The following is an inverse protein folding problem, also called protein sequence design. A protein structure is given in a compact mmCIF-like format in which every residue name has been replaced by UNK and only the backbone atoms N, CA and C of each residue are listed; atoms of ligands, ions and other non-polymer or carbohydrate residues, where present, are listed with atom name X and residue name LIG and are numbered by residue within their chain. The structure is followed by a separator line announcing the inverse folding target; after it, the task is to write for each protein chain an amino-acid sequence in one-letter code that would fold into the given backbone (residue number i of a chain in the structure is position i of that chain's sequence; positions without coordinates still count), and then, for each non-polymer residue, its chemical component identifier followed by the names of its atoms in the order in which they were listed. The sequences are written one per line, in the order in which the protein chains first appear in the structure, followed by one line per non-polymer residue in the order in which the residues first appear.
data_IF_462830931208
#
_entry.id   IF_462830931208
#
_cell.length_a   1.000
_cell.length_b   1.000
_cell.length_c   1.000
_cell.angle_alpha   90.00
_cell.angle_beta   90.00
_cell.angle_gamma   90.00
#
_symmetry.space_group_name_H-M   'P 1'
#
loop_
_entity.id
_entity.type
_entity.pdbx_description
1 polymer ?
#
# COMPACT_ATOMS: atom_id res chain seq x y z
N UNK A 1 -11.07 -19.77 -21.61
CA UNK A 1 -12.76 -18.99 -21.75
C UNK A 1 -13.18 -17.45 -21.22
N UNK A 2 -13.83 -16.28 -21.80
CA UNK A 2 -13.97 -15.37 -21.20
C UNK A 2 -15.10 -15.48 -20.33
N UNK A 3 -14.82 -15.06 -18.93
CA UNK A 3 -16.07 -15.40 -17.78
C UNK A 3 -16.63 -14.53 -17.78
N UNK A 4 -18.13 -14.18 -17.47
CA UNK A 4 -19.22 -13.13 -16.75
C UNK A 4 -18.54 -12.96 -15.35
N UNK A 5 -18.76 -11.25 -15.62
CA UNK A 5 -18.81 -11.23 -13.64
C UNK A 5 -19.39 -11.70 -13.01
N UNK A 6 -20.54 -12.27 -12.95
CA UNK A 6 -21.09 -13.35 -12.01
C UNK A 6 -20.58 -14.74 -11.59
N UNK A 7 -19.11 -14.95 -12.71
CA UNK A 7 -18.42 -16.02 -11.96
C UNK A 7 -17.47 -15.39 -11.39
N UNK A 8 -17.10 -14.27 -11.62
CA UNK A 8 -15.78 -13.52 -10.65
C UNK A 8 -15.86 -13.15 -9.12
N UNK A 9 -16.95 -12.62 -8.58
CA UNK A 9 -17.56 -12.18 -7.62
C UNK A 9 -18.73 -12.65 -6.82
N UNK A 10 -19.06 -12.51 -5.24
CA UNK A 10 -20.22 -12.90 -4.99
C UNK A 10 -21.26 -12.59 -5.82
N UNK A 11 -22.74 -13.04 -6.15
CA UNK A 11 -23.65 -12.70 -6.71
C UNK A 11 -24.51 -11.33 -5.59
N UNK A 12 -24.29 -11.66 -4.57
CA UNK A 12 -25.24 -10.72 -3.33
C UNK A 12 -23.98 -9.06 -3.49
N UNK A 13 -22.67 -9.45 -3.49
CA UNK A 13 -21.40 -8.18 -3.61
C UNK A 13 -22.01 -7.27 -5.23
N UNK A 14 -22.10 -8.53 -6.63
CA UNK A 14 -22.52 -7.70 -7.57
C UNK A 14 -23.77 -7.04 -7.62
N UNK A 15 -24.36 -7.66 -7.13
CA UNK A 15 -25.82 -6.92 -7.28
C UNK A 15 -26.12 -5.93 -6.10
N UNK A 16 -25.04 -5.59 -4.82
CA UNK A 16 -24.81 -4.11 -4.72
C UNK A 16 -24.77 -3.20 -5.24
N UNK A 17 -23.75 -3.84 -5.83
CA UNK A 17 -22.54 -2.94 -7.57
C UNK A 17 -23.84 -1.96 -8.30
N UNK A 18 -24.59 -3.59 -8.90
CA UNK A 18 -25.74 -2.64 -9.71
C UNK A 18 -26.78 -2.17 -9.21
N UNK A 19 -27.19 -1.93 -7.94
CA UNK A 19 -27.79 -1.32 -7.22
C UNK A 19 -27.38 0.51 -7.00
N UNK A 20 -26.16 0.17 -6.78
CA UNK A 20 -25.44 1.77 -6.52
C UNK A 20 -25.00 2.21 -8.05
N UNK A 21 -24.83 1.28 -8.87
CA UNK A 21 -24.30 1.86 -10.40
C UNK A 21 -25.81 2.33 -11.12
N UNK A 22 -26.92 2.29 -10.75
CA UNK A 22 -28.21 2.66 -11.01
C UNK A 22 -28.22 4.43 -10.27
N UNK A 23 -27.79 4.69 -9.15
CA UNK A 23 -27.38 6.06 -8.50
C UNK A 23 -26.76 6.98 -9.52
N UNK A 24 -25.94 6.19 -10.50
CA UNK A 24 -24.47 6.94 -10.94
C UNK A 24 -26.05 7.65 -12.37
N UNK A 25 -26.54 6.85 -13.66
CA UNK A 25 -27.52 7.10 -14.10
C UNK A 25 -28.35 8.20 -13.84
N UNK A 26 -29.20 7.84 -12.85
CA UNK A 26 -29.49 9.62 -12.49
C UNK A 26 -28.82 10.78 -12.04
N UNK A 27 -27.70 10.68 -11.75
CA UNK A 27 -26.59 12.03 -11.80
C UNK A 27 -25.73 12.32 -12.59
N UNK A 28 -25.98 13.63 -13.14
CA UNK A 28 -25.40 14.46 -14.10
C UNK A 28 -23.81 14.95 -13.80
N UNK A 29 -23.68 15.36 -12.33
CA UNK A 29 -22.64 15.65 -11.75
C UNK A 29 -22.38 14.54 -10.52
N UNK A 30 -20.67 13.93 -10.45
CA UNK A 30 -20.43 13.07 -9.03
C UNK A 30 -19.39 13.50 -8.76
N UNK A 31 -19.68 13.97 -7.43
CA UNK A 31 -18.69 13.94 -6.21
C UNK A 31 -18.15 12.46 -6.19
N UNK A 32 -16.77 12.55 -6.24
CA UNK A 32 -15.56 11.36 -5.88
C UNK A 32 -14.94 12.25 -4.29
N UNK A 33 -14.84 10.85 -2.97
CA UNK A 33 -14.50 11.30 -1.87
C UNK A 33 -13.16 9.79 -1.91
N UNK A 34 -12.27 10.19 -1.82
CA UNK A 34 -11.25 8.83 -1.31
C UNK A 34 -10.52 9.03 -0.19
N UNK A 35 -9.61 7.94 0.04
CA UNK A 35 -8.34 8.04 1.16
C UNK A 35 -7.21 8.43 -0.16
N UNK A 36 -5.94 8.36 0.49
CA UNK A 36 -5.03 9.85 0.15
C UNK A 36 -3.48 8.48 -0.77
N UNK A 37 -3.70 7.45 0.07
CA UNK A 37 -3.27 6.63 -0.90
C UNK A 37 -2.90 5.35 -2.02
N UNK A 38 -2.10 5.15 -2.34
CA UNK A 38 -2.12 4.07 -3.74
C UNK A 38 -3.50 3.75 -4.00
N UNK A 39 -4.29 2.72 -2.79
CA UNK A 39 -5.45 2.22 -3.26
C UNK A 39 -6.57 3.23 -3.26
N UNK A 40 -6.78 4.09 -2.02
CA UNK A 40 -7.69 5.53 -2.63
C UNK A 40 -7.40 6.84 -3.55
N UNK A 41 -6.07 6.51 -4.20
CA UNK A 41 -5.90 7.37 -4.76
C UNK A 41 -6.45 6.79 -6.77
N UNK A 42 -5.85 5.56 -6.68
CA UNK A 42 -5.98 5.01 -7.98
C UNK A 42 -7.46 4.25 -8.01
N UNK A 43 -8.31 3.82 -6.80
CA UNK A 43 -9.46 3.89 -6.92
C UNK A 43 -10.67 5.87 -7.37
N UNK A 44 -10.23 6.52 -7.06
CA UNK A 44 -10.33 7.86 -7.43
C UNK A 44 -10.31 7.89 -9.25
N UNK A 45 -9.21 7.37 -9.33
CA UNK A 45 -8.71 7.33 -10.81
C UNK A 45 -9.97 6.54 -11.41
N UNK A 46 -9.97 4.76 -10.77
CA UNK A 46 -10.96 4.21 -12.04
C UNK A 46 -12.07 4.86 -12.02
N UNK A 47 -13.15 5.50 -10.83
CA UNK A 47 -13.84 5.66 -11.08
C UNK A 47 -14.30 7.33 -11.84
N UNK A 48 -12.87 8.16 -11.82
CA UNK A 48 -12.78 9.21 -12.84
C UNK A 48 -13.11 9.03 -14.27
N UNK A 49 -12.30 8.04 -14.82
CA UNK A 49 -12.70 7.23 -16.16
C UNK A 49 -13.43 6.25 -16.39
N UNK A 50 -14.15 5.85 -15.10
CA UNK A 50 -15.39 5.27 -16.02
C UNK A 50 -16.39 6.10 -15.84
N UNK A 51 -16.57 6.88 -14.77
CA UNK A 51 -18.00 8.19 -14.78
C UNK A 51 -17.62 9.30 -16.00
N UNK A 52 -16.42 9.54 -16.63
CA UNK A 52 -16.42 10.31 -17.92
C UNK A 52 -16.85 9.64 -19.02
N UNK A 53 -16.11 8.54 -19.29
CA UNK A 53 -17.46 7.61 -20.05
C UNK A 53 -18.39 7.09 -19.94
N UNK A 54 -18.79 7.53 -19.03
CA UNK A 54 -21.05 7.84 -19.05
C UNK A 54 -21.29 9.18 -19.38
N UNK A 55 -20.42 9.89 -19.85
CA UNK A 55 -20.32 11.44 -19.75
C UNK A 55 -20.75 12.14 -18.53
N UNK A 56 -20.81 11.98 -17.47
CA UNK A 56 -20.47 12.70 -15.59
C UNK A 56 -19.34 13.79 -15.91
N UNK A 57 -19.70 14.91 -15.21
CA UNK A 57 -18.98 15.60 -14.86
C UNK A 57 -18.43 15.16 -13.36
N UNK A 58 -16.88 15.30 -12.92
CA UNK A 58 -16.40 14.93 -11.81
C UNK A 58 -16.03 15.75 -11.20
N UNK A 59 -16.21 16.04 -9.63
CA UNK A 59 -14.80 16.05 -8.68
C UNK A 59 -14.64 15.44 -7.88
N UNK A 60 -12.98 15.05 -8.16
CA UNK A 60 -12.57 14.31 -7.11
C UNK A 60 -11.43 15.10 -6.09
N UNK A 61 -11.60 14.06 -4.86
CA UNK A 61 -10.88 15.05 -3.64
C UNK A 61 -10.27 13.93 -2.77
N UNK A 62 -8.79 13.48 -3.08
CA UNK A 62 -8.06 12.16 -2.44
C UNK A 62 -7.79 13.15 -0.26
N UNK A 63 -7.98 12.59 0.18
CA UNK A 63 -8.18 12.96 1.79
C UNK A 63 -7.37 12.09 3.11
N UNK A 64 -7.11 12.27 3.72
CA UNK A 64 -6.14 11.55 4.65
C UNK A 64 -7.28 11.20 5.79
N UNK A 65 -8.58 11.62 5.94
CA UNK A 65 -9.92 10.92 6.52
C UNK A 65 -11.54 11.36 6.23
N UNK A 66 -12.24 10.78 6.80
CA UNK A 66 -13.37 11.03 6.51
C UNK A 66 -13.59 11.47 7.74
N UNK A 67 -13.41 12.94 8.81
CA UNK A 67 -14.11 13.18 9.57
C UNK A 67 -15.21 14.19 9.57
N UNK A 68 -15.82 14.78 11.05
CA UNK A 68 -16.61 15.45 10.94
C UNK A 68 -16.43 17.05 9.94
N UNK A 69 -15.47 17.34 10.09
CA UNK A 69 -14.81 18.49 9.33
C UNK A 69 -14.87 18.72 7.44
N UNK A 70 -14.67 17.05 7.29
CA UNK A 70 -14.36 17.29 5.87
C UNK A 70 -15.95 16.88 5.37
N UNK A 71 -17.12 15.92 6.41
CA UNK A 71 -18.49 15.97 5.88
C UNK A 71 -19.43 17.02 6.49
N UNK A 72 -18.51 17.56 7.23
CA UNK A 72 -19.73 19.43 6.85
C UNK A 72 -19.35 20.26 5.92
N UNK A 73 -17.97 20.35 5.26
CA UNK A 73 -17.72 20.76 3.98
C UNK A 73 -18.82 20.07 3.10
N UNK A 74 -18.87 18.56 2.76
CA UNK A 74 -19.64 17.76 1.48
C UNK A 74 -20.83 18.00 1.92
N UNK A 75 -21.60 18.51 3.57
CA UNK A 75 -23.00 19.07 3.62
C UNK A 75 -23.54 20.23 2.89
N UNK A 76 -22.38 21.16 2.81
CA UNK A 76 -22.40 22.34 1.93
C UNK A 76 -22.34 22.13 0.24
N UNK A 77 -22.11 21.51 -0.01
CA UNK A 77 -21.52 21.14 -1.60
C UNK A 77 -23.08 20.97 -2.16
N UNK A 78 -23.26 21.27 -3.23
CA UNK A 78 -24.34 20.72 -4.01
C UNK A 78 -23.92 19.54 -5.20
N UNK A 79 -24.15 18.46 -4.77
CA UNK A 79 -24.09 17.25 -5.38
C UNK A 79 -25.25 16.40 -5.56
N UNK A 80 -25.25 16.02 -6.86
CA UNK A 80 -26.22 15.27 -7.60
C UNK A 80 -26.31 13.35 -6.53
N UNK A 81 -24.59 12.93 -6.63
CA UNK A 81 -24.32 11.90 -6.00
C UNK A 81 -22.70 12.21 -5.76
N UNK A 82 -22.68 11.32 -4.44
CA UNK A 82 -21.30 11.48 -4.00
C UNK A 82 -21.27 9.93 -4.10
N UNK A 83 -19.74 9.57 -4.28
CA UNK A 83 -19.36 8.28 -4.30
C UNK A 83 -17.74 8.47 -3.33
N UNK A 84 -18.19 7.43 -2.40
CA UNK A 84 -16.94 7.37 -1.12
C UNK A 84 -16.11 6.37 -1.53
N UNK A 85 -14.81 6.26 -1.92
CA UNK A 85 -14.10 5.00 -2.14
C UNK A 85 -12.95 4.83 -1.33
N UNK A 86 -12.53 3.43 -0.56
CA UNK A 86 -11.49 3.25 0.22
C UNK A 86 -11.34 3.48 1.44
N UNK A 87 -12.93 4.25 1.80
CA UNK A 87 -13.38 4.78 2.90
C UNK A 87 -14.76 4.83 3.43
N UNK A 88 -15.36 4.81 4.40
CA UNK A 88 -16.91 5.59 4.47
C UNK A 88 -17.38 4.25 5.24
N UNK A 89 -17.04 2.86 5.61
CA UNK A 89 -17.38 1.77 5.92
C UNK A 89 -17.57 2.11 7.66
N UNK A 90 -16.70 2.88 8.35
CA UNK A 90 -16.42 3.34 9.45
C UNK A 90 -17.21 4.55 9.57
N UNK A 91 -17.74 5.16 8.94
CA UNK A 91 -18.20 6.76 8.95
C UNK A 91 -19.40 6.87 8.56
N UNK A 92 -20.44 5.75 8.65
CA UNK A 92 -21.74 6.29 7.90
C UNK A 92 -22.36 6.93 8.56
N UNK A 93 -22.28 6.86 10.10
CA UNK A 93 -23.04 8.03 10.97
C UNK A 93 -23.04 9.85 10.48
N UNK A 94 -21.58 9.80 9.57
CA UNK A 94 -21.15 11.21 8.87
C UNK A 94 -21.63 11.27 7.70
N UNK A 95 -22.19 9.99 6.63
CA UNK A 95 -22.59 9.83 5.37
C UNK A 95 -24.32 10.33 5.25
N UNK A 96 -25.28 9.69 6.13
CA UNK A 96 -25.99 9.04 6.29
C UNK A 96 -27.04 10.71 6.60
N UNK A 97 -26.32 11.38 6.87
CA UNK A 97 -26.79 12.92 7.36
C UNK A 97 -26.64 14.15 6.28
N UNK A 98 -26.00 13.22 4.91
CA UNK A 98 -26.22 14.44 3.49
C UNK A 98 -26.79 14.55 2.86
N UNK A 99 -27.63 15.66 2.20
CA UNK A 99 -28.58 15.37 1.70
C UNK A 99 -28.32 14.95 0.11
N UNK A 100 -28.07 14.31 -0.48
CA UNK A 100 -28.11 13.72 -1.53
C UNK A 100 -27.64 12.76 -1.63
N UNK A 101 -27.87 11.35 -2.49
CA UNK A 101 -27.64 10.26 -2.60
C UNK A 101 -26.16 9.72 -2.11
N UNK A 102 -25.63 8.72 -1.52
CA UNK A 102 -24.43 8.09 -0.84
C UNK A 102 -23.71 6.98 -1.48
N UNK A 103 -22.89 6.52 -2.49
CA UNK A 103 -22.25 4.90 -2.40
C UNK A 103 -21.11 5.10 -1.79
N UNK A 104 -20.86 4.46 -0.89
CA UNK A 104 -19.82 3.33 -0.66
C UNK A 104 -18.91 2.44 -1.10
N UNK A 105 -17.48 2.17 -1.33
CA UNK A 105 -17.27 1.56 -2.19
C UNK A 105 -15.78 1.21 -1.49
N UNK A 106 -15.84 0.53 -0.05
CA UNK A 106 -14.64 -0.05 0.74
C UNK A 106 -14.41 -1.34 1.02
N UNK A 107 -13.66 -1.42 1.16
CA UNK A 107 -12.98 -2.67 1.97
C UNK A 107 -12.33 -2.94 3.52
N UNK A 108 -12.11 -1.96 3.99
CA UNK A 108 -12.47 -1.77 5.34
C UNK A 108 -13.41 -2.27 6.19
N UNK A 109 -13.33 -3.17 7.63
CA UNK A 109 -13.97 -4.07 8.48
C UNK A 109 -15.01 -2.62 8.54
N UNK A 110 -16.66 -3.07 8.19
CA UNK A 110 -17.66 -2.39 8.82
C UNK A 110 -18.10 -2.62 9.96
N UNK A 111 -18.49 -1.17 10.43
CA UNK A 111 -18.81 -1.37 12.35
C UNK A 111 -20.26 -1.86 11.44
N UNK A 112 -21.12 -1.67 10.80
CA UNK A 112 -22.73 -1.98 10.53
C UNK A 112 -22.96 -1.56 8.86
N UNK A 113 -24.12 -2.27 8.67
CA UNK A 113 -24.60 -2.00 7.20
C UNK A 113 -25.43 -0.71 7.19
N UNK A 114 -25.98 -0.09 6.07
CA UNK A 114 -27.53 1.19 6.06
C UNK A 114 -28.18 1.05 5.06
N UNK A 115 -29.13 1.17 5.45
CA UNK A 115 -30.45 1.34 4.25
C UNK A 115 -30.45 2.60 3.66
N UNK A 116 -29.61 3.52 4.02
CA UNK A 116 -29.68 5.02 3.38
C UNK A 116 -28.19 5.10 2.45
N UNK A 117 -27.66 4.06 2.36
CA UNK A 117 -26.40 4.10 1.54
C UNK A 117 -25.74 2.51 0.73
N UNK A 118 -25.42 3.21 -0.56
CA UNK A 118 -25.64 2.10 -1.33
C UNK A 118 -24.09 1.54 -0.66
N UNK A 119 -24.20 0.48 0.16
CA UNK A 119 -22.77 0.30 0.71
C UNK A 119 -22.24 -0.90 0.03
N UNK A 120 -21.25 -1.37 -0.69
CA UNK A 120 -20.36 -2.02 -1.55
C UNK A 120 -19.52 -2.26 -0.84
N UNK A 121 -19.31 -3.30 0.15
CA UNK A 121 -18.26 -3.81 1.19
C UNK A 121 -18.19 -5.28 0.81
N UNK A 122 -16.70 -6.06 0.02
CA UNK A 122 -16.54 -7.45 0.56
C UNK A 122 -16.81 -8.10 1.92
N UNK A 123 -16.71 -7.73 2.71
CA UNK A 123 -17.23 -8.15 4.29
C UNK A 123 -18.50 -8.83 4.05
N UNK A 124 -19.33 -7.96 3.76
CA UNK A 124 -21.01 -8.43 3.91
C UNK A 124 -20.67 -9.93 2.82
N UNK A 125 -20.13 -10.23 2.52
CA UNK A 125 -20.61 -11.10 1.73
C UNK A 125 -19.29 -12.68 1.56
N UNK A 126 -18.39 -12.57 2.86
CA UNK A 126 -17.47 -13.55 3.13
C UNK A 126 -16.24 -13.44 2.84
N UNK A 127 -15.39 -11.80 2.27
CA UNK A 127 -14.23 -11.87 1.19
C UNK A 127 -13.77 -11.25 1.88
N UNK A 128 -12.42 -11.30 2.13
CA UNK A 128 -11.34 -11.02 3.22
C UNK A 128 -10.93 -9.43 2.70
N UNK A 129 -11.50 -7.96 3.06
CA UNK A 129 -11.07 -7.11 2.62
C UNK A 129 -9.17 -6.79 2.57
N UNK A 130 -8.74 -7.31 3.56
CA UNK A 130 -7.40 -7.44 3.70
C UNK A 130 -6.55 -7.84 3.35
N UNK A 131 -7.05 -8.76 2.25
CA UNK A 131 -6.23 -10.15 1.25
C UNK A 131 -7.04 -10.08 -0.09
N UNK A 132 -8.54 -10.14 -0.22
CA UNK A 132 -8.88 -10.76 -1.25
C UNK A 132 -9.68 -9.36 -2.22
N UNK A 133 -9.41 -8.54 -1.42
CA UNK A 133 -10.00 -7.50 -2.39
C UNK A 133 -9.89 -5.77 -1.61
N UNK A 134 -9.40 -5.19 -2.12
CA UNK A 134 -8.86 -4.30 -1.84
C UNK A 134 -10.32 -2.68 -2.42
N UNK A 135 -9.91 -1.48 -1.60
CA UNK A 135 -10.57 -0.23 -2.38
C UNK A 135 -10.79 -0.11 -3.67
N UNK A 136 -9.42 -0.53 -4.57
CA UNK A 136 -9.23 -0.20 -5.92
C UNK A 136 -9.83 -1.12 -6.46
N UNK A 137 -10.08 -2.86 -5.56
CA UNK A 137 -10.57 -3.64 -6.67
C UNK A 137 -12.11 -3.23 -6.88
N UNK A 138 -12.65 -3.30 -5.62
CA UNK A 138 -14.20 -2.61 -4.59
C UNK A 138 -14.44 -1.85 -6.16
N UNK A 139 -13.74 -0.99 -6.48
CA UNK A 139 -14.25 0.34 -7.24
C UNK A 139 -14.11 -0.56 -8.44
N UNK A 140 -12.93 -1.45 -9.10
CA UNK A 140 -12.84 -1.17 -10.32
C UNK A 140 -13.94 -2.36 -10.90
N UNK A 141 -14.86 -3.32 -9.75
CA UNK A 141 -15.82 -4.10 -9.90
C UNK A 141 -17.23 -3.28 -9.98
N UNK A 142 -17.15 -2.60 -9.62
CA UNK A 142 -18.02 -1.69 -9.83
C UNK A 142 -18.15 -0.64 -10.99
N UNK A 143 -16.71 -0.21 -11.14
CA UNK A 143 -16.56 0.34 -12.33
C UNK A 143 -16.86 -0.84 -14.14
N UNK A 144 -16.80 -1.92 -13.83
CA UNK A 144 -17.12 -2.87 -14.53
C UNK A 144 -18.31 -3.56 -14.73
N UNK A 145 -18.95 -3.04 -13.79
CA UNK A 145 -20.74 -3.12 -13.83
C UNK A 145 -21.40 -2.07 -14.70
N UNK A 146 -20.27 -0.76 -14.38
CA UNK A 146 -20.97 0.43 -15.08
C UNK A 146 -21.17 0.20 -16.83
N UNK A 147 -19.63 -0.53 -16.91
CA UNK A 147 -19.16 -0.71 -18.18
C UNK A 147 -18.07 -2.00 -18.46
N UNK A 148 -18.40 -2.73 -19.59
CA UNK A 148 -17.32 -3.79 -19.40
C UNK A 148 -16.08 -3.29 -20.15
N UNK A 149 -16.01 -1.95 -20.77
CA UNK A 149 -14.95 -1.18 -21.50
C UNK A 149 -13.99 -1.30 -20.23
N UNK A 150 -14.32 -1.00 -19.16
CA UNK A 150 -13.58 -0.93 -17.58
C UNK A 150 -12.06 -2.07 -17.77
N UNK A 151 -12.78 -2.63 -18.41
CA UNK A 151 -11.69 -4.22 -18.58
C UNK A 151 -10.02 -3.30 -18.39
N UNK A 152 -10.03 -2.38 -19.17
CA UNK A 152 -8.77 -1.68 -19.37
C UNK A 152 -8.08 -0.71 -18.22
N UNK A 153 -9.15 -0.92 -17.07
CA UNK A 153 -9.00 0.09 -15.72
C UNK A 153 -8.09 -0.91 -14.77
N UNK A 154 -7.68 -2.23 -15.14
CA UNK A 154 -6.74 -3.37 -14.49
C UNK A 154 -5.59 -2.70 -13.95
N UNK A 155 -4.90 -1.80 -14.43
CA UNK A 155 -3.64 -1.38 -14.25
C UNK A 155 -3.18 -0.62 -12.70
N UNK A 156 -4.68 0.21 -12.76
CA UNK A 156 -4.72 1.44 -12.21
C UNK A 156 -5.43 -0.12 -10.72
N UNK A 157 -6.25 -0.72 -10.53
CA UNK A 157 -6.47 -1.46 -9.60
C UNK A 157 -5.86 -2.51 -9.26
N UNK A 158 -4.81 -3.29 -9.60
CA UNK A 158 -3.65 -3.65 -9.75
C UNK A 158 -2.71 -3.09 -9.07
N UNK A 159 -2.44 -1.65 -8.83
CA UNK A 159 -1.42 -1.01 -8.51
C UNK A 159 -2.07 -0.50 -6.92
N UNK A 160 -3.23 -0.35 -7.14
CA UNK A 160 -3.72 -0.05 -5.06
C UNK A 160 -3.75 -1.49 -5.09
N UNK A 161 -4.11 -2.99 -5.23
CA UNK A 161 -3.88 -3.71 -4.48
C UNK A 161 -2.28 -4.02 -4.29
N UNK A 162 -1.26 -3.30 -4.69
CA UNK A 162 -0.04 -3.87 -4.56
C UNK A 162 0.44 -2.58 -3.76
N UNK A 163 -0.46 -1.61 -3.22
CA UNK A 163 0.04 -0.85 -2.49
C UNK A 163 -0.68 -1.21 -1.02
N UNK A 164 -1.74 -1.88 -1.13
CA UNK A 164 -2.10 -2.60 0.29
C UNK A 164 -1.76 -3.75 0.48
N UNK A 165 -0.54 -4.05 -0.14
CA UNK A 165 0.45 -5.46 0.22
C UNK A 165 0.12 -6.60 -0.22
N UNK A 166 -1.79 -6.46 -0.88
CA UNK A 166 -2.42 -8.25 -1.36
C UNK A 166 -1.61 -9.11 -2.15
N UNK A 167 -1.01 -8.15 -2.58
CA UNK A 167 0.24 -9.58 -4.22
C UNK A 167 0.71 -10.17 -3.32
N UNK A 168 1.14 -9.98 -2.35
CA UNK A 168 2.29 -10.32 -0.81
C UNK A 168 2.49 -12.29 -0.97
N UNK A 169 2.72 -13.02 -1.89
CA UNK A 169 2.54 -14.44 -1.92
C UNK A 169 1.83 -14.63 -3.04
N UNK A 170 1.41 -13.69 -3.88
CA UNK A 170 0.21 -13.62 -5.11
C UNK A 170 -1.37 -13.52 -4.42
N UNK A 171 -2.00 -12.51 -5.96
CA UNK A 171 -3.30 -12.61 -5.75
C UNK A 171 -3.95 -13.65 -5.21
N UNK A 172 -4.93 -13.55 -4.42
CA UNK A 172 -6.27 -14.70 -3.98
C UNK A 172 -7.58 -13.91 -3.89
N UNK A 173 -8.48 -14.99 -3.89
CA UNK A 173 -9.96 -14.42 -4.24
C UNK A 173 -10.27 -13.83 -5.18
N UNK A 174 -11.08 -12.74 -4.59
CA UNK A 174 -11.92 -12.18 -5.82
C UNK A 174 -10.77 -11.13 -6.60
N UNK A 175 -9.90 -10.88 -6.05
CA UNK A 175 -8.32 -9.98 -6.50
C UNK A 175 -8.05 -11.04 -7.95
N UNK A 176 -7.76 -12.57 -7.51
CA UNK A 176 -7.25 -13.30 -8.33
C UNK A 176 -7.73 -14.03 -9.38
N UNK A 177 -9.25 -13.95 -8.78
CA UNK A 177 -10.61 -14.04 -9.96
C UNK A 177 -10.66 -13.17 -11.35
N UNK A 178 -10.14 -11.45 -10.28
CA UNK A 178 -10.52 -10.19 -11.48
C UNK A 178 -9.19 -10.56 -12.64
N UNK A 179 -8.33 -10.75 -11.74
CA UNK A 179 -6.41 -10.25 -12.14
C UNK A 179 -6.79 -11.66 -13.72
N UNK A 180 -6.81 -12.76 -13.06
CA UNK A 180 -6.50 -14.16 -13.99
C UNK A 180 -7.60 -13.80 -15.36
N UNK A 181 -8.54 -13.12 -15.02
CA UNK A 181 -9.54 -12.78 -16.00
C UNK A 181 -9.13 -11.68 -16.85
N UNK A 182 -8.25 -10.44 -16.87
CA UNK A 182 -7.46 -9.62 -16.93
C UNK A 182 -6.65 -10.43 -18.16
N UNK A 183 -5.27 -10.86 -17.26
CA UNK A 183 -5.17 -12.09 -18.14
C UNK A 183 -5.56 -12.92 -19.36
N UNK A 184 -6.58 -13.26 -19.27
CA UNK A 184 -7.45 -14.35 -20.03
C UNK A 184 -7.74 -13.32 -21.53
N UNK A 185 -7.78 -11.59 -20.71
CA UNK A 185 -8.39 -10.73 -21.69
C UNK A 185 -7.47 -9.99 -22.62
N UNK A 186 -5.76 -10.36 -22.34
CA UNK A 186 -4.35 -9.87 -22.34
C UNK A 186 -4.88 -8.17 -22.14
N UNK A 187 -5.28 -8.23 -21.17
CA UNK A 187 -4.83 -6.93 -19.99
C UNK A 187 -3.83 -6.52 -19.81
N UNK A 188 -3.16 -7.79 -19.08
CA UNK A 188 -2.59 -7.91 -17.82
C UNK A 188 -1.69 -8.80 -18.38
N UNK A 189 0.10 -8.88 -18.69
CA UNK A 189 0.78 -9.73 -18.59
C UNK A 189 1.81 -10.40 -17.87
N UNK A 190 1.27 -11.52 -16.71
CA UNK A 190 2.50 -11.20 -15.70
C UNK A 190 3.88 -11.80 -15.57
N UNK A 191 5.03 -11.35 -15.60
CA UNK A 191 6.54 -11.89 -15.65
C UNK A 191 6.74 -12.03 -14.12
N UNK A 192 7.49 -13.44 -14.31
CA UNK A 192 8.13 -13.63 -13.20
C UNK A 192 9.69 -13.24 -13.22
N UNK A 193 10.06 -12.08 -12.60
CA UNK A 193 11.39 -10.97 -12.66
C UNK A 193 12.05 -10.79 -11.56
N UNK A 194 13.61 -10.05 -11.78
CA UNK A 194 13.83 -9.67 -10.51
C UNK A 194 12.83 -8.10 -10.09
N UNK A 195 13.33 -8.09 -8.48
CA UNK A 195 12.36 -6.70 -8.47
C UNK A 195 13.24 -5.71 -7.95
N UNK A 196 13.99 -5.12 -9.50
CA UNK A 196 14.77 -4.00 -9.81
C UNK A 196 13.73 -2.92 -10.55
N UNK A 197 14.27 -2.33 -10.68
CA UNK A 197 13.91 -1.05 -11.84
C UNK A 197 14.35 -1.13 -13.28
N UNK A 198 13.47 -0.98 -13.85
CA UNK A 198 14.29 -1.02 -15.66
C UNK A 198 14.98 0.26 -16.05
N UNK A 199 16.47 0.40 -15.27
CA UNK A 199 17.08 1.06 -15.69
C UNK A 199 18.52 0.64 -15.54
N UNK A 200 19.80 1.38 -15.86
CA UNK A 200 21.13 0.98 -15.82
C UNK A 200 21.64 -0.06 -14.48
N UNK A 201 21.89 -1.45 -14.49
CA UNK A 201 22.09 -2.47 -13.31
C UNK A 201 22.70 -1.69 -12.27
N UNK A 202 23.89 -0.84 -12.29
CA UNK A 202 23.86 0.04 -11.39
C UNK A 202 23.58 0.98 -10.21
N UNK A 203 22.14 1.50 -11.31
CA UNK A 203 21.65 2.32 -10.84
C UNK A 203 20.58 1.78 -10.64
N UNK A 204 19.91 0.59 -11.04
CA UNK A 204 18.97 -0.02 -10.40
C UNK A 204 19.49 -0.85 -8.66
N UNK A 205 20.08 -1.44 -9.14
CA UNK A 205 21.01 -1.45 -7.56
C UNK A 205 20.42 -0.29 -6.40
N UNK A 206 21.76 0.75 -7.06
CA UNK A 206 22.11 2.02 -6.13
C UNK A 206 20.57 2.79 -5.52
N UNK A 207 19.18 2.79 -6.35
CA UNK A 207 18.12 2.80 -6.19
C UNK A 207 16.90 1.95 -5.55
N UNK A 208 17.44 0.81 -5.40
CA UNK A 208 16.72 -0.26 -4.69
C UNK A 208 16.56 -0.14 -3.29
N UNK A 209 15.24 -0.13 -2.76
CA UNK A 209 14.97 0.13 -1.50
C UNK A 209 14.19 -1.20 -0.97
N UNK A 210 13.34 -1.73 -2.11
CA UNK A 210 12.55 -3.09 -1.91
C UNK A 210 12.79 -4.27 -3.01
N UNK A 211 13.88 -4.89 -3.20
CA UNK A 211 14.94 -5.48 -1.86
C UNK A 211 15.72 -4.37 -1.63
N UNK A 212 16.84 -4.20 -0.22
CA UNK A 212 17.23 -3.13 0.17
C UNK A 212 18.97 -4.28 -0.01
N UNK A 213 20.38 -3.69 -0.32
CA UNK A 213 21.30 -4.59 -0.37
C UNK A 213 22.22 -3.83 0.48
N UNK A 214 22.24 -4.35 1.72
CA UNK A 214 23.88 -3.77 2.61
C UNK A 214 24.97 -3.13 2.08
N UNK A 215 24.99 -2.11 1.79
CA UNK A 215 26.54 -1.79 1.84
C UNK A 215 26.36 -1.21 -0.17
N UNK A 216 24.96 -1.68 -0.86
CA UNK A 216 24.83 -1.32 -2.73
C UNK A 216 23.74 -0.46 -2.67
N UNK A 217 22.81 -0.08 -2.01
CA UNK A 217 21.85 0.87 -2.21
C UNK A 217 22.02 1.61 -1.35
N UNK A 218 21.56 2.77 -2.11
CA UNK A 218 21.91 4.41 -1.51
C UNK A 218 23.16 4.63 -2.19
N UNK A 219 24.46 3.68 -2.39
CA UNK A 219 25.86 3.78 -2.75
C UNK A 219 25.60 3.86 -4.50
N UNK A 220 25.80 4.53 -4.72
CA UNK A 220 25.94 4.17 -6.49
C UNK A 220 27.54 3.69 -6.99
N UNK A 221 28.43 4.00 -6.64
CA UNK A 221 29.91 3.89 -6.84
C UNK A 221 30.27 2.47 -6.36
N UNK A 222 29.65 2.20 -4.61
CA UNK A 222 30.00 0.92 -4.56
C UNK A 222 28.77 -0.29 -5.42
N UNK A 223 27.79 0.20 -5.99
CA UNK A 223 26.86 -0.62 -6.38
C UNK A 223 27.79 -1.23 -7.85
N UNK A 224 28.07 -0.32 -8.46
CA UNK A 224 28.57 -0.28 -9.96
C UNK A 224 30.10 -0.78 -9.93
N UNK A 225 30.99 -0.64 -8.50
CA UNK A 225 32.50 -1.21 -8.59
C UNK A 225 31.78 -3.14 -7.91
N UNK A 226 30.55 -3.42 -7.38
CA UNK A 226 30.16 -4.98 -7.03
C UNK A 226 29.79 -5.35 -8.61
N UNK A 227 28.90 -4.47 -9.08
CA UNK A 227 28.78 -5.59 -10.42
C UNK A 227 30.36 -5.49 -11.19
N UNK A 228 30.82 -4.81 -11.00
CA UNK A 228 31.79 -5.44 -11.73
C UNK A 228 33.17 -6.14 -11.54
N UNK A 229 32.84 -6.50 -10.03
CA UNK A 229 33.82 -7.43 -9.70
C UNK A 229 32.94 -9.05 -9.42
N UNK A 230 31.50 -8.72 -10.22
CA UNK A 230 30.72 -10.50 -10.51
C UNK A 230 31.12 -10.18 -11.96
N UNK A 231 31.26 -9.01 -12.95
CA UNK A 231 31.33 -9.45 -14.51
C UNK A 231 30.41 -9.50 -15.02
N UNK A 232 29.32 -8.36 -14.47
CA UNK A 232 28.39 -7.62 -14.93
C UNK A 232 28.62 -6.13 -15.74
N UNK A 233 28.18 -5.63 -16.21
CA UNK A 233 28.24 -4.29 -17.05
C UNK A 233 27.23 -3.74 -16.27
N UNK A 234 27.56 -2.27 -15.20
CA UNK A 234 27.01 -1.90 -14.53
C UNK A 234 25.95 -0.91 -15.33
N UNK A 235 26.24 -0.71 -16.97
CA UNK A 235 25.36 0.12 -17.73
C UNK A 235 24.21 -0.78 -18.39
N UNK A 236 24.20 -2.35 -18.39
CA UNK A 236 23.53 -2.54 -19.03
C UNK A 236 21.84 -2.95 -18.36
N UNK A 237 21.05 -2.93 -19.21
CA UNK A 237 19.78 -2.78 -18.14
C UNK A 237 19.61 -4.42 -17.98
N UNK A 238 18.85 -4.53 -16.64
CA UNK A 238 17.68 -5.65 -16.42
C UNK A 238 17.19 -6.53 -17.74
N UNK A 239 16.87 -5.82 -18.66
CA UNK A 239 15.96 -6.39 -20.16
C UNK A 239 17.20 -7.06 -20.67
N UNK A 240 18.51 -6.36 -21.33
CA UNK A 240 19.39 -6.98 -21.84
C UNK A 240 20.02 -8.32 -21.35
N UNK A 241 19.94 -8.82 -19.83
CA UNK A 241 20.15 -9.72 -19.45
C UNK A 241 20.15 -10.75 -19.87
N UNK A 242 20.84 -11.35 -21.04
CA UNK A 242 20.72 -13.10 -21.15
C UNK A 242 20.18 -13.99 -20.34
N UNK A 243 19.43 -15.03 -20.32
CA UNK A 243 19.16 -16.28 -18.94
C UNK A 243 20.02 -16.52 -18.21
N UNK A 244 21.35 -16.35 -18.74
CA UNK A 244 22.87 -16.79 -17.91
C UNK A 244 23.08 -15.37 -16.59
N UNK A 245 23.12 -14.32 -17.21
CA UNK A 245 23.10 -13.18 -16.72
C UNK A 245 21.90 -12.87 -15.96
N UNK A 246 20.94 -13.31 -15.92
CA UNK A 246 19.99 -12.66 -15.28
C UNK A 246 19.75 -14.40 -14.17
N UNK A 247 20.25 -14.97 -14.28
CA UNK A 247 20.87 -16.60 -13.19
C UNK A 247 22.16 -16.27 -12.17
N UNK A 248 22.63 -15.38 -12.88
CA UNK A 248 23.94 -15.23 -12.17
C UNK A 248 23.41 -14.03 -11.12
N UNK A 249 23.03 -13.38 -11.62
CA UNK A 249 22.54 -11.87 -10.65
C UNK A 249 21.62 -12.16 -9.36
N UNK A 250 20.38 -12.64 -9.84
CA UNK A 250 19.52 -13.42 -8.99
C UNK A 250 20.29 -14.15 -8.10
N UNK A 251 21.17 -15.12 -8.24
CA UNK A 251 21.81 -15.98 -7.60
C UNK A 251 23.04 -15.25 -6.31
N UNK A 252 23.44 -13.86 -6.97
CA UNK A 252 24.35 -13.31 -6.15
C UNK A 252 23.62 -12.60 -5.14
N UNK A 253 22.26 -11.72 -5.74
CA UNK A 253 21.53 -10.60 -4.75
C UNK A 253 21.02 -12.07 -3.79
N UNK A 254 20.51 -13.04 -4.17
CA UNK A 254 19.96 -13.60 -3.37
C UNK A 254 21.13 -13.99 -2.25
N UNK A 255 22.46 -14.33 -2.39
CA UNK A 255 23.37 -14.75 -1.65
C UNK A 255 23.54 -13.33 -0.75
N UNK A 256 23.50 -12.05 -1.36
CA UNK A 256 23.74 -11.02 -0.62
C UNK A 256 22.46 -10.98 0.93
N UNK A 257 21.59 -11.33 0.18
CA UNK A 257 20.14 -11.14 0.87
C UNK A 257 20.01 -12.20 2.56
N UNK A 258 20.92 -13.18 2.37
CA UNK A 258 21.44 -14.37 3.27
C UNK A 258 22.51 -13.67 3.95
N UNK A 259 23.80 -13.13 3.92
CA UNK A 259 24.95 -13.58 4.39
C UNK A 259 24.53 -11.52 5.39
N UNK A 260 23.63 -10.86 4.78
CA UNK A 260 22.82 -9.54 5.89
C UNK A 260 21.76 -10.05 6.61
N UNK A 261 21.59 -11.09 6.86
CA UNK A 261 20.15 -11.71 7.63
C UNK A 261 19.35 -11.40 6.95
N UNK A 262 19.11 -11.04 6.44
CA UNK A 262 17.42 -10.66 5.69
C UNK A 262 16.22 -11.40 6.06
N UNK A 263 15.23 -11.05 6.34
CA UNK A 263 13.88 -12.40 6.71
C UNK A 263 13.82 -12.87 5.85
N UNK A 264 13.28 -14.14 5.74
CA UNK A 264 12.91 -15.30 4.51
C UNK A 264 12.24 -14.41 3.54
N UNK A 265 10.97 -13.90 4.30
CA UNK A 265 9.98 -12.95 3.51
C UNK A 265 10.57 -12.21 2.17
N UNK A 266 12.32 -11.31 2.42
CA UNK A 266 12.98 -11.10 1.49
C UNK A 266 13.57 -11.51 0.16
N UNK A 267 13.44 -13.63 0.05
CA UNK A 267 13.93 -13.66 -1.25
C UNK A 267 12.62 -13.65 -2.00
N UNK A 268 11.59 -13.32 -1.33
CA UNK A 268 9.91 -13.62 -1.84
C UNK A 268 9.77 -12.48 -2.60
N UNK A 269 10.45 -11.07 -2.39
CA UNK A 269 10.58 -9.82 -2.78
C UNK A 269 11.62 -10.04 -3.63
N UNK A 270 12.87 -10.79 -3.42
CA UNK A 270 13.44 -10.68 -4.48
C UNK A 270 13.38 -10.79 -5.99
N UNK A 271 12.63 -12.06 -6.02
CA UNK A 271 11.97 -12.76 -7.59
C UNK A 271 10.16 -12.75 -7.38
N UNK A 272 9.72 -12.00 -7.61
CA UNK A 272 8.46 -11.82 -7.80
C UNK A 272 7.82 -11.62 -9.31
N UNK A 273 6.61 -12.05 -9.01
CA UNK A 273 5.40 -11.96 -10.29
C UNK A 273 5.71 -10.40 -10.50
N UNK A 274 5.62 -9.67 -11.93
CA UNK A 274 5.40 -8.43 -12.50
C UNK A 274 4.64 -8.55 -12.90
N UNK A 275 3.55 -7.29 -13.21
CA UNK A 275 2.29 -7.94 -14.41
C UNK A 275 2.84 -6.45 -15.33
N UNK A 276 2.67 -6.69 -16.03
CA UNK A 276 2.78 -5.84 -17.39
C UNK A 276 0.95 -5.69 -17.71
N UNK A 277 1.22 -4.05 -17.90
CA UNK A 277 -0.27 -3.85 -18.55
C UNK A 277 -0.45 -3.31 -19.77
N UNK A 278 -0.82 -4.24 -20.16
CA UNK A 278 -1.06 -3.66 -22.09
C UNK A 278 -1.02 -2.10 -22.33
N UNK A 279 -2.61 -1.55 -21.85
CA UNK A 279 -2.94 0.13 -21.79
C UNK A 279 -2.38 0.93 -21.17
N UNK A 280 -1.72 0.61 -20.26
CA UNK A 280 -0.63 1.66 -20.02
C UNK A 280 0.62 1.80 -19.98
N UNK A 281 1.34 0.53 -20.87
CA UNK A 281 2.54 0.11 -21.66
C UNK A 281 3.55 0.12 -19.97
N UNK A 282 3.40 -0.13 -18.68
CA UNK A 282 3.69 -0.13 -17.95
C UNK A 282 3.22 -0.93 -16.88
N UNK A 283 4.86 -1.38 -16.04
CA UNK A 283 4.25 -2.21 -14.72
C UNK A 283 3.13 -2.02 -14.05
N UNK A 284 2.21 -2.60 -13.34
CA UNK A 284 1.49 -2.58 -12.46
C UNK A 284 2.34 -1.99 -10.96
N UNK A 285 3.21 -2.45 -10.39
CA UNK A 285 4.94 -1.69 -9.49
C UNK A 285 5.16 -0.53 -9.84
N UNK A 286 5.10 -0.38 -11.07
CA UNK A 286 5.80 0.93 -11.33
C UNK A 286 4.65 2.24 -10.93
N UNK A 287 3.40 1.78 -11.99
CA UNK A 287 2.50 2.58 -11.40
C UNK A 287 2.19 2.81 -10.21
N UNK A 288 1.92 1.70 -9.19
CA UNK A 288 1.94 1.64 -7.65
C UNK A 288 3.32 2.94 -7.36
N UNK A 289 4.55 2.47 -7.68
CA UNK A 289 5.61 2.99 -7.15
C UNK A 289 5.72 4.95 -7.27
N UNK A 290 4.96 4.99 -8.46
CA UNK A 290 4.64 6.40 -8.88
C UNK A 290 3.29 6.89 -8.12
N UNK A 291 2.26 6.70 -8.10
CA UNK A 291 1.69 7.28 -7.52
C UNK A 291 2.02 7.19 -5.92
N UNK A 292 2.28 5.79 -5.32
CA UNK A 292 2.70 6.64 -4.11
C UNK A 292 3.58 7.61 -3.78
N UNK A 293 4.90 7.64 -4.20
CA UNK A 293 5.57 9.11 -4.11
C UNK A 293 5.00 10.12 -4.32
N UNK A 294 3.65 10.40 -5.36
CA UNK A 294 2.98 11.32 -5.23
C UNK A 294 2.14 11.79 -4.01
N UNK A 295 1.58 10.58 -3.53
CA UNK A 295 0.82 10.59 -2.35
C UNK A 295 1.57 11.05 -1.07
N UNK A 296 3.06 10.51 -1.01
CA UNK A 296 3.66 10.41 -0.06
C UNK A 296 4.13 12.15 -0.02
N UNK A 297 4.48 12.34 -0.46
CA UNK A 297 4.99 14.35 -1.24
C UNK A 297 3.67 15.15 -1.43
N UNK A 298 2.24 14.80 -0.88
CA UNK A 298 1.05 15.68 -0.94
C UNK A 298 0.77 16.42 -2.39
N UNK A 299 1.06 15.38 -3.41
CA UNK A 299 0.64 15.49 -4.81
C UNK A 299 0.30 14.33 -5.46
N UNK A 300 -0.53 14.02 -4.72
CA UNK A 300 -2.37 12.84 -4.99
C UNK A 300 -2.81 13.18 -6.36
N UNK A 301 -3.23 14.59 -6.72
CA UNK A 301 -3.94 14.72 -7.91
C UNK A 301 -2.69 14.47 -9.46
N UNK A 302 -1.30 14.52 -9.09
CA UNK A 302 -0.51 13.89 -9.94
C UNK A 302 -0.42 12.48 -10.01
N UNK A 303 -0.68 11.52 -9.03
CA UNK A 303 -0.65 10.32 -9.41
C UNK A 303 -1.82 9.98 -9.58
N UNK A 304 -3.16 10.95 -9.70
CA UNK A 304 -4.35 10.84 -10.58
C UNK A 304 -4.30 10.97 -12.11
N UNK A 305 -3.38 11.86 -12.18
CA UNK A 305 -3.29 12.30 -13.49
C UNK A 305 -2.46 11.10 -14.37
N UNK A 306 -1.45 10.67 -13.73
CA UNK A 306 -0.61 9.09 -14.45
C UNK A 306 -1.36 8.23 -14.52
N UNK A 307 -2.43 8.18 -13.70
CA UNK A 307 -3.84 7.18 -13.75
C UNK A 307 -4.49 7.11 -14.86
N UNK A 308 -4.49 8.81 -15.22
CA UNK A 308 -5.28 8.78 -16.46
C UNK A 308 -4.62 9.10 -17.77
N UNK A 309 -3.43 8.74 -17.87
CA UNK A 309 -2.57 8.58 -18.76
C UNK A 309 -1.43 9.86 -19.01
N UNK A 310 -1.75 10.67 -18.74
CA UNK A 310 -1.29 12.18 -18.59
C UNK A 310 0.38 11.78 -18.85
N UNK A 311 0.92 11.60 -20.25
CA UNK A 311 2.60 11.85 -20.49
C UNK A 311 3.35 12.70 -19.23
N UNK A 312 2.96 13.83 -19.35
CA UNK A 312 3.85 15.02 -18.54
C UNK A 312 3.54 15.22 -17.49
N UNK A 313 2.50 14.13 -16.67
CA UNK A 313 2.27 14.28 -15.19
C UNK A 313 2.99 12.62 -14.74
N UNK A 314 3.43 11.70 -15.49
CA UNK A 314 3.98 10.53 -15.33
C UNK A 314 6.12 11.01 -15.15
N UNK A 315 6.29 12.20 -16.24
CA UNK A 315 7.96 12.76 -16.31
C UNK A 315 7.82 13.08 -14.93
N UNK A 316 6.64 14.17 -14.35
CA UNK A 316 6.81 14.63 -13.10
C UNK A 316 6.61 13.67 -11.46
N UNK A 317 5.90 12.42 -12.20
CA UNK A 317 6.05 11.23 -11.21
C UNK A 317 7.15 10.44 -10.98
N UNK A 318 7.82 10.21 -11.92
CA UNK A 318 9.56 9.82 -12.21
C UNK A 318 10.15 10.33 -11.63
N UNK A 319 10.35 12.16 -11.48
CA UNK A 319 11.18 12.92 -10.54
C UNK A 319 11.01 12.96 -8.90
N UNK A 320 9.89 12.95 -8.58
CA UNK A 320 9.01 12.90 -7.28
C UNK A 320 9.46 11.42 -6.78
N UNK A 321 9.51 9.84 -7.38
CA UNK A 321 9.89 8.89 -7.46
C UNK A 321 11.37 9.15 -6.76
N UNK A 322 11.99 9.48 -7.41
CA UNK A 322 13.43 9.51 -7.37
C UNK A 322 14.18 10.56 -6.32
N UNK A 323 12.73 11.51 -6.11
CA UNK A 323 13.25 12.51 -4.80
C UNK A 323 13.14 11.27 -3.22
N UNK A 324 11.55 10.93 -3.54
CA UNK A 324 11.19 9.92 -2.26
C UNK A 324 11.85 9.08 -2.17
N UNK A 325 12.58 8.11 -3.19
CA UNK A 325 13.79 7.47 -2.98
C UNK A 325 14.74 7.38 -2.20
N UNK A 326 15.57 8.46 -2.38
CA UNK A 326 16.30 9.04 -2.25
C UNK A 326 16.49 9.91 -0.84
N UNK A 327 15.17 10.08 -0.50
CA UNK A 327 14.95 10.37 1.16
C UNK A 327 14.73 8.88 1.59
N UNK A 328 14.08 8.13 1.49
CA UNK A 328 14.50 6.91 2.32
C UNK A 328 15.30 5.95 1.93
N UNK A 329 16.42 6.13 1.38
CA UNK A 329 17.29 5.52 1.19
C UNK A 329 18.45 6.63 2.27
N UNK A 330 18.64 7.75 2.28
CA UNK A 330 19.13 8.34 2.94
C UNK A 330 19.17 7.79 4.69
N UNK A 331 17.93 7.57 4.92
CA UNK A 331 17.57 7.05 6.32
C UNK A 331 18.23 5.71 6.68
N UNK A 332 17.93 5.10 5.80
CA UNK A 332 18.04 3.42 5.60
C UNK A 332 19.61 3.40 5.80
N UNK A 333 20.46 4.68 4.32
CA UNK A 333 22.09 4.52 5.20
C UNK A 333 22.60 4.66 6.19
N UNK A 334 21.86 6.13 6.85
CA UNK A 334 22.23 6.37 8.25
C UNK A 334 22.16 5.07 9.36
N UNK A 335 20.96 4.54 9.20
CA UNK A 335 20.65 3.46 10.39
C UNK A 335 21.35 2.10 9.58
N UNK A 336 21.87 2.14 8.67
CA UNK A 336 22.64 0.86 8.78
C UNK A 336 24.25 1.62 9.18
N UNK A 337 24.28 2.43 9.87
CA UNK A 337 25.87 3.02 9.84
C UNK A 337 25.84 3.08 11.40
N UNK A 338 24.66 3.91 11.59
CA UNK A 338 24.31 4.33 13.20
C UNK A 338 23.29 3.27 14.36
N UNK A 339 23.12 2.15 13.35
CA UNK A 339 22.26 0.77 14.69
C UNK A 339 21.10 1.55 14.79
N UNK A 340 20.13 0.92 15.28
CA UNK A 340 18.79 1.41 16.41
C UNK A 340 18.90 1.18 17.65
N UNK A 341 18.25 1.80 18.38
CA UNK A 341 18.36 2.33 20.15
C UNK A 341 17.71 0.63 20.16
N UNK A 342 18.28 -0.18 21.33
CA UNK A 342 17.58 -1.76 21.46
C UNK A 342 17.07 -1.06 23.16
N UNK A 343 16.00 -1.93 22.94
CA UNK A 343 15.03 -2.11 24.27
C UNK A 343 15.03 -3.54 24.45
N UNK A 344 14.56 -4.22 25.61
CA UNK A 344 14.82 -5.59 25.46
C UNK A 344 13.98 -6.23 24.27
N UNK A 345 12.82 -6.26 24.23
CA UNK A 345 11.54 -6.61 23.47
C UNK A 345 11.06 -5.95 22.06
N UNK A 346 11.58 -4.95 21.80
CA UNK A 346 11.47 -3.97 21.02
C UNK A 346 12.70 -3.09 20.36
N UNK A 347 13.01 -2.39 19.46
CA UNK A 347 13.74 -1.53 19.02
C UNK A 347 13.20 -0.31 17.90
N UNK A 348 14.32 0.61 18.26
CA UNK A 348 13.45 2.14 17.98
C UNK A 348 13.91 3.24 16.79
N UNK A 349 13.99 3.66 16.24
CA UNK A 349 15.24 5.03 15.60
C UNK A 349 13.80 6.33 16.09
N UNK A 350 14.41 7.42 15.43
CA UNK A 350 14.02 8.51 15.24
C UNK A 350 14.24 9.27 13.65
N UNK A 351 12.26 9.56 13.42
CA UNK A 351 12.78 10.01 12.07
C UNK A 351 12.58 11.40 11.72
N UNK A 352 12.57 12.32 11.13
CA UNK A 352 12.24 14.02 10.73
C UNK A 352 10.79 13.81 10.07
N UNK A 353 10.70 13.34 8.97
CA UNK A 353 10.09 12.78 8.27
C UNK A 353 8.40 11.63 8.71
N UNK A 354 7.90 12.10 9.17
CA UNK A 354 6.31 11.34 9.85
C UNK A 354 6.18 10.23 8.95
N UNK A 355 6.03 10.77 7.77
CA UNK A 355 5.55 10.03 6.30
C UNK A 355 6.68 8.95 5.89
N UNK A 356 7.91 8.74 5.98
CA UNK A 356 8.79 7.66 5.94
C UNK A 356 9.43 7.00 6.70
N UNK A 357 8.62 6.92 8.41
CA UNK A 357 8.94 5.99 9.24
C UNK A 357 8.51 5.01 9.26
N UNK A 358 6.76 4.67 8.42
CA UNK A 358 6.57 3.19 8.20
C UNK A 358 7.50 2.68 7.30
N UNK A 359 7.70 3.13 6.30
CA UNK A 359 8.57 2.68 5.34
C UNK A 359 9.85 2.24 5.77
N UNK A 360 10.49 2.99 6.43
CA UNK A 360 12.08 2.58 6.94
C UNK A 360 11.87 1.63 7.93
N UNK A 361 10.82 1.53 8.62
CA UNK A 361 10.92 0.37 9.58
C UNK A 361 10.50 -0.72 9.02
N UNK A 362 9.75 -0.81 8.09
CA UNK A 362 9.30 -1.74 6.91
C UNK A 362 10.57 -2.45 6.61
N UNK A 363 11.07 -1.56 5.45
CA UNK A 363 12.23 -2.06 4.59
C UNK A 363 13.51 -3.00 5.65
N UNK A 364 13.63 -1.80 6.70
CA UNK A 364 14.85 -1.96 7.64
C UNK A 364 14.63 -3.62 8.43
N UNK A 365 13.26 -3.82 8.93
CA UNK A 365 12.76 -5.35 9.13
C UNK A 365 13.23 -6.31 8.29
N UNK A 366 12.60 -6.13 7.09
CA UNK A 366 12.86 -7.14 5.91
C UNK A 366 14.41 -7.31 5.73
N UNK A 367 14.72 -6.62 6.08
CA UNK A 367 16.18 -6.94 5.15
C UNK A 367 17.57 -6.88 5.87
N UNK A 368 17.49 -5.74 7.07
CA UNK A 368 18.85 -5.85 7.93
C UNK A 368 19.09 -5.30 9.27
N UNK A 369 17.49 -5.16 9.81
CA UNK A 369 17.43 -4.51 11.25
C UNK A 369 17.65 -6.08 11.73
N UNK A 370 17.79 -6.03 13.46
CA UNK A 370 17.53 -7.24 14.20
C UNK A 370 16.21 -8.18 14.32
N UNK A 371 16.14 -9.12 13.29
CA UNK A 371 14.75 -10.22 13.48
C UNK A 371 14.11 -10.42 14.72
N UNK A 372 14.77 -10.36 15.55
CA UNK A 372 14.11 -10.95 16.68
C UNK A 372 13.28 -9.88 17.69
N UNK A 373 13.50 -8.92 17.18
CA UNK A 373 13.10 -7.51 17.45
C UNK A 373 11.94 -6.79 16.65
N UNK A 374 10.97 -6.19 16.79
CA UNK A 374 9.59 -5.63 16.18
C UNK A 374 10.66 -3.88 16.26
N UNK A 375 10.25 -3.29 15.48
CA UNK A 375 10.66 -2.02 14.77
C UNK A 375 9.56 -1.01 15.29
N UNK A 376 9.81 0.00 15.90
CA UNK A 376 9.55 1.78 15.67
C UNK A 376 10.14 2.46 15.58
N UNK A 377 9.70 3.14 14.08
CA UNK A 377 9.72 5.09 13.64
C UNK A 377 9.04 5.61 14.49
N UNK A 378 10.37 6.37 15.02
CA UNK A 378 9.51 7.84 16.05
C UNK A 378 9.74 8.93 15.30
N UNK A 379 8.50 9.83 14.72
CA UNK A 379 8.58 11.30 14.40
C UNK A 379 7.99 12.36 15.18
N UNK A 380 9.31 13.38 15.39
CA UNK A 380 8.30 13.93 16.97
C UNK A 380 8.10 15.07 15.97
N UNK A 381 6.90 15.90 16.48
CA UNK A 381 6.31 16.92 15.41
C UNK A 381 6.19 18.25 16.74
N UNK A 382 5.19 19.39 16.24
CA UNK A 382 4.43 19.98 17.22
C UNK A 382 3.79 19.43 18.01
N UNK A 383 3.97 19.18 19.36
CA UNK A 383 2.34 18.79 20.18
C UNK A 383 2.47 17.56 20.41
N UNK A 384 2.78 16.81 18.95
CA UNK A 384 2.76 15.09 19.37
C UNK A 384 4.03 14.48 18.39
N UNK A 385 3.78 12.96 19.07
CA UNK A 385 5.05 12.11 18.28
C UNK A 385 3.96 10.61 17.41
N UNK A 386 4.28 11.27 16.51
CA UNK A 386 3.55 9.93 15.65
C UNK A 386 4.96 8.75 15.61
N UNK A 387 3.95 7.18 15.76
CA UNK A 387 5.17 6.05 15.86
C UNK A 387 4.60 5.11 14.59
N UNK A 388 5.43 4.88 13.82
CA UNK A 388 5.05 3.76 13.26
C UNK A 388 5.35 2.66 13.49
N UNK A 389 5.12 1.02 13.83
CA UNK A 389 5.38 -0.33 13.97
C UNK A 389 5.56 -1.27 13.37
N UNK A 390 6.46 -2.28 12.78
CA UNK A 390 7.00 -2.99 11.65
C UNK A 390 7.04 -4.20 12.80
N UNK A 391 6.73 -5.27 12.17
CA UNK A 391 6.82 -6.44 12.61
C UNK A 391 7.23 -7.24 11.50
N UNK A 392 7.85 -9.14 11.62
CA UNK A 392 7.64 -10.28 10.31
C UNK A 392 6.45 -11.22 10.53
N UNK A 393 6.42 -11.99 9.67
CA UNK A 393 5.83 -12.98 9.86
C UNK A 393 6.14 -14.37 11.10
N UNK A 394 7.36 -14.12 11.16
CA UNK A 394 7.77 -14.87 12.66
C UNK A 394 7.56 -14.10 13.58
N UNK A 395 7.70 -13.14 14.06
CA UNK A 395 7.10 -11.67 15.29
C UNK A 395 5.13 -12.30 15.41
N UNK A 396 4.44 -12.97 14.49
CA UNK A 396 3.21 -13.17 14.41
C UNK A 396 2.85 -14.45 15.28
N UNK A 397 3.99 -15.15 14.43
CA UNK A 397 3.83 -16.53 14.67
C UNK A 397 4.17 -16.96 16.65
N UNK A 398 4.85 -16.27 16.56
CA UNK A 398 5.09 -16.17 18.24
C UNK A 398 4.45 -15.20 19.00
N UNK A 399 3.22 -14.85 18.68
CA UNK A 399 2.09 -14.46 19.20
C UNK A 399 2.36 -13.06 19.29
N UNK A 400 3.32 -12.15 18.25
CA UNK A 400 3.13 -10.52 18.63
C UNK A 400 2.27 -9.94 17.92
N UNK A 401 1.25 -8.95 18.77
CA UNK A 401 0.32 -8.34 18.11
C UNK A 401 0.28 -6.61 18.32
N UNK A 402 1.40 -5.97 17.18
CA UNK A 402 1.41 -4.88 17.31
C UNK A 402 0.35 -4.28 17.50
N UNK A 403 -0.70 -4.26 16.93
CA UNK A 403 -2.18 -3.51 16.91
C UNK A 403 -2.29 -3.23 18.80
N UNK A 404 -2.52 -4.65 19.27
CA UNK A 404 -2.54 -4.32 20.94
C UNK A 404 -1.56 -3.65 21.10
N UNK A 405 -0.04 -3.95 21.12
CA UNK A 405 0.51 -3.64 21.89
C UNK A 405 0.60 -1.93 21.57
N UNK A 406 0.70 -1.26 20.80
CA UNK A 406 0.68 0.25 20.89
C UNK A 406 -0.96 1.20 20.62
N UNK A 407 -2.24 -0.09 21.08
CA UNK A 407 -3.18 0.47 21.60
C UNK A 407 -3.27 0.76 23.19
N UNK A 408 -2.60 -0.21 23.59
CA UNK A 408 -2.87 -0.11 25.00
C UNK A 408 -1.73 0.79 25.59
N UNK A 409 -0.37 1.26 25.01
CA UNK A 409 0.36 2.14 25.24
C UNK A 409 0.27 3.04 25.23
N UNK A 410 -0.58 3.65 23.87
CA UNK A 410 -1.18 5.01 23.78
C UNK A 410 -2.36 5.54 24.36
N UNK A 411 -2.83 4.74 25.32
CA UNK A 411 -4.33 4.80 25.63
C UNK A 411 -3.57 5.36 27.04
N UNK A 412 -2.14 4.51 27.64
CA UNK A 412 -1.69 5.10 28.89
C UNK A 412 -0.92 6.51 29.30
N UNK A 413 -0.69 7.12 27.91
CA UNK A 413 0.06 8.38 27.75
C UNK A 413 -0.91 9.43 27.11
N UNK A 414 -2.32 8.62 27.26
CA UNK A 414 -3.48 9.85 26.64
C UNK A 414 -3.19 10.00 25.33
N UNK A 415 -2.74 9.15 24.59
CA UNK A 415 -2.66 8.83 22.91
C UNK A 415 -3.52 8.22 22.10
N UNK A 416 -3.51 7.82 20.75
CA UNK A 416 -4.55 6.71 20.44
C UNK A 416 -3.22 6.12 19.10
N UNK A 417 -3.76 4.51 19.23
CA UNK A 417 -2.85 3.42 18.40
C UNK A 417 -3.91 3.02 17.83
N UNK A 418 -3.25 2.24 16.88
CA UNK A 418 -3.94 0.65 16.24
C UNK A 418 -3.53 0.40 14.79
N UNK A 419 -3.81 -0.59 14.35
CA UNK A 419 -4.11 -1.08 12.74
C UNK A 419 -3.71 -2.41 12.76
N UNK A 420 -2.91 -3.25 12.24
CA UNK A 420 -3.19 -4.27 11.92
C UNK A 420 -1.90 -5.15 13.15
N UNK A 421 -1.85 -6.45 12.81
CA UNK A 421 -0.73 -7.07 14.56
C UNK A 421 0.50 -6.99 13.77
N UNK A 422 0.80 -6.84 12.32
CA UNK A 422 2.24 -7.18 11.72
C UNK A 422 2.68 -5.64 11.74
N UNK A 423 1.74 -4.35 11.26
CA UNK A 423 2.13 -3.38 11.12
C UNK A 423 0.63 -2.23 11.70
N UNK A 424 1.64 -1.20 12.69
CA UNK A 424 0.38 -0.80 13.69
C UNK A 424 1.06 1.01 13.43
N UNK A 425 0.10 1.73 14.17
CA UNK A 425 0.61 3.25 14.32
C UNK A 425 -0.02 3.53 15.34
N UNK A 426 0.36 5.20 16.06
CA UNK A 426 -0.13 5.61 17.06
C UNK A 426 0.28 7.33 17.40
N UNK A 427 -0.72 7.69 17.75
CA UNK A 427 -0.02 9.18 17.91
C UNK A 427 -0.27 9.20 19.22
N UNK A 428 0.82 10.12 19.93
CA UNK A 428 1.09 10.55 21.60
C UNK A 428 1.52 11.71 21.54
N UNK A 429 1.10 12.14 22.52
CA UNK A 429 1.84 13.50 23.09
C UNK A 429 3.07 13.66 23.36
N UNK A 430 3.91 14.58 22.50
CA UNK A 430 5.06 15.10 22.88
C UNK A 430 5.82 14.98 23.79
N UNK A 431 6.91 14.36 24.34
CA UNK A 431 7.71 13.83 25.58
C UNK A 431 7.41 12.84 26.26
N UNK A 432 6.14 12.23 25.90
CA UNK A 432 5.99 11.04 26.17
C UNK A 432 6.31 9.58 25.76
N UNK A 433 7.75 9.65 24.87
CA UNK A 433 7.93 9.08 24.14
C UNK A 433 8.97 7.62 24.92
N UNK A 434 9.76 8.07 25.88
CA UNK A 434 10.17 6.98 26.69
C UNK A 434 8.83 5.95 27.40
N UNK A 435 8.23 6.26 28.24
CA UNK A 435 7.22 6.04 29.01
C UNK A 435 6.76 5.02 27.77
N UNK A 436 6.12 5.34 27.02
CA UNK A 436 5.53 4.44 25.55
C UNK A 436 6.19 3.60 25.23
N UNK A 437 7.49 4.03 24.74
CA UNK A 437 8.10 3.33 24.49
C UNK A 437 8.53 1.57 25.54
N UNK A 438 8.70 1.97 26.76
CA UNK A 438 8.71 1.10 28.30
C UNK A 438 7.44 0.19 27.91
N UNK A 439 6.53 0.81 27.89
CA UNK A 439 5.47 0.22 27.80
C UNK A 439 5.07 -0.60 26.52
N UNK A 440 5.22 -0.55 25.41
CA UNK A 440 5.54 -1.25 24.10
C UNK A 440 6.34 -2.50 24.50
N UNK A 441 7.45 -2.41 25.16
CA UNK A 441 8.51 -3.23 25.26
C UNK A 441 8.08 -4.36 26.24
N UNK A 442 6.99 -3.90 26.90
CA UNK A 442 6.62 -5.01 28.43
C UNK A 442 5.37 -5.21 27.75
N UNK A 443 4.42 -4.96 26.98
CA UNK A 443 3.44 -5.64 26.54
C UNK A 443 3.82 -6.78 25.04
N UNK A 444 4.88 -6.34 24.38
CA UNK A 444 5.40 -6.98 23.62
C UNK A 444 6.19 -8.36 24.13
N UNK A 445 6.94 -7.94 25.11
CA UNK A 445 7.54 -9.21 26.16
C UNK A 445 6.51 -10.17 26.56
N UNK A 446 5.44 -9.83 27.12
CA UNK A 446 3.68 -10.72 27.86
C UNK A 446 3.79 -11.27 26.96
N UNK A 447 3.81 -10.63 25.77
CA UNK A 447 3.17 -11.59 24.22
C UNK A 447 4.08 -12.39 24.05
N UNK A 448 4.81 -12.54 23.96
CA UNK A 448 6.52 -13.62 23.47
C UNK A 448 6.27 -14.62 24.93
N UNK A 449 6.38 -14.24 25.60
CA UNK A 449 6.07 -15.33 27.11
C UNK A 449 4.50 -16.38 26.97
N UNK A 450 3.69 -16.12 26.64
CA UNK A 450 2.74 -16.71 25.80
C UNK A 450 1.64 -17.33 26.75
N UNK A 451 0.53 -17.53 26.61
CA UNK A 451 0.14 -18.53 27.92
C UNK A 451 0.73 -19.99 28.48
N UNK A 452 1.52 -20.48 27.22
CA UNK A 452 2.30 -21.67 27.53
C UNK A 452 3.29 -21.55 28.87
N UNK A 453 4.02 -20.24 29.14
CA UNK A 453 4.85 -20.27 30.12
C UNK A 453 4.95 -20.03 31.82
N UNK A 454 3.15 -20.39 31.58
CA UNK A 454 3.15 -20.36 33.06
C UNK A 454 2.38 -21.52 34.02
N UNK A 455 3.05 -22.65 33.03
CA UNK A 455 2.41 -23.93 33.74
C UNK A 455 3.87 -24.94 33.63
N UNK A 456 5.34 -24.05 33.50
CA UNK A 456 6.27 -24.78 34.00
C UNK A 456 7.18 -24.28 34.97
#
# INVERSE_FOLDING_TARGET
MVKGLDDLAPEGLLDRARKAAGLVDDAARVRIFCHYDPDGTTSASILARALMRRGKRIHATMAHALDRTSAARLREESNELLIVSDMGSGQLDLLEGLPYPVVVLDHHKPIRDSDKIAHVNPHFFGVDGAREMCGSTTTWLFALVLDERNWDLAGPAMAGAIGDKQALGGFVGVNAALFDEAEDRKVVVPERRLALRDLPLGKALALSVEPYFRGLSGRPDAAADFLRAVGLDPEASVRDLDAGGRRKLTSILAARLMEQRAAPEALEVLVADRYWIEPDQMYAHDLEAYVNSCDRLGREGLGMAVCLGDREALSRAEKLLDEYTSKVLGYLVSLESKGLFPKKHVQFFYCDDASLAGVVAGTGMLFFFDQTRPTLGLAVLDGVTKVSARGTRAHIAAGVDLAVALREAASEVSGNGGGHNIASGATIPKGKEDRFLARVDEIVGRQLEGPLARDQ
#
